data_IF_731444044024
#
_entry.id   IF_731444044024
#
_cell.length_a   1.000
_cell.length_b   1.000
_cell.length_c   1.000
_cell.angle_alpha   90.00
_cell.angle_beta   90.00
_cell.angle_gamma   90.00
#
_symmetry.space_group_name_H-M   'P 1'
#
loop_
_entity.id
_entity.type
_entity.pdbx_description
1 polymer ?
#
# COMPACT_ATOMS: atom_id res chain seq x y z
N UNK A 1 -30.37 8.96 -0.96
CA UNK A 1 -29.05 8.53 -1.76
C UNK A 1 -28.78 9.17 -2.65
N UNK A 2 -27.31 9.53 -2.73
CA UNK A 2 -26.10 8.49 -2.46
C UNK A 2 -24.86 10.27 -2.69
N UNK A 3 -24.30 11.08 -1.60
CA UNK A 3 -23.41 11.81 -1.50
C UNK A 3 -21.83 10.18 -1.31
N UNK A 4 -22.56 8.76 -1.40
CA UNK A 4 -21.84 7.74 -1.83
C UNK A 4 -21.35 7.58 -3.56
N UNK A 5 -22.53 7.99 -4.34
CA UNK A 5 -22.26 8.27 -5.76
C UNK A 5 -20.84 9.36 -6.22
N UNK A 6 -21.04 10.25 -5.55
CA UNK A 6 -20.68 11.58 -5.83
C UNK A 6 -18.71 11.15 -5.35
N UNK A 7 -19.00 10.57 -4.16
CA UNK A 7 -17.12 10.25 -3.51
C UNK A 7 -16.81 9.17 -4.92
N UNK A 8 -17.69 8.21 -5.45
CA UNK A 8 -17.12 7.83 -6.68
C UNK A 8 -16.69 8.31 -7.69
N UNK A 9 -17.30 8.83 -8.18
CA UNK A 9 -17.32 9.50 -9.32
C UNK A 9 -16.38 10.79 -9.39
N UNK A 10 -15.85 10.87 -8.51
CA UNK A 10 -14.56 12.37 -8.56
C UNK A 10 -13.39 11.68 -8.12
N UNK A 11 -12.64 10.78 -8.24
CA UNK A 11 -11.62 10.42 -8.48
C UNK A 11 -11.04 9.94 -10.46
N UNK A 12 -10.17 10.60 -10.92
CA UNK A 12 -10.05 10.17 -12.11
C UNK A 12 -8.66 8.95 -12.06
N UNK A 13 -9.11 8.25 -11.38
CA UNK A 13 -8.40 6.85 -11.53
C UNK A 13 -8.99 5.47 -10.99
N UNK A 14 -8.50 4.61 -11.53
CA UNK A 14 -9.07 3.19 -11.36
C UNK A 14 -9.98 3.04 -10.06
N UNK A 15 -11.31 3.29 -9.91
CA UNK A 15 -12.17 3.51 -9.17
C UNK A 15 -11.87 2.93 -7.56
N UNK A 16 -12.53 2.95 -6.50
CA UNK A 16 -12.62 2.66 -5.24
C UNK A 16 -12.46 1.47 -4.98
N UNK A 17 -12.71 0.14 -6.04
CA UNK A 17 -12.70 -1.27 -5.73
C UNK A 17 -11.05 -1.54 -6.10
N UNK A 18 -10.57 -0.70 -7.06
CA UNK A 18 -9.33 -0.95 -7.74
C UNK A 18 -8.09 -0.60 -6.68
N UNK A 19 -7.86 0.92 -6.13
CA UNK A 19 -7.54 0.74 -4.74
C UNK A 19 -7.45 -0.04 -3.93
N UNK A 20 -8.95 -0.74 -3.42
CA UNK A 20 -8.49 -1.17 -2.43
C UNK A 20 -8.16 -2.90 -2.56
N UNK A 21 -7.92 -3.24 -3.83
CA UNK A 21 -7.82 -4.17 -4.53
C UNK A 21 -6.05 -4.39 -4.74
N UNK A 22 -5.31 -2.80 -4.99
CA UNK A 22 -4.12 -2.52 -4.75
C UNK A 22 -3.45 -2.20 -3.45
N UNK A 23 -4.16 -2.28 -2.25
CA UNK A 23 -3.50 -2.48 -1.02
C UNK A 23 -3.56 -3.97 -0.49
N UNK A 24 -4.30 -4.52 -0.85
CA UNK A 24 -4.54 -5.91 -0.72
C UNK A 24 -3.28 -6.55 -0.97
N UNK A 25 -3.04 -6.01 -2.62
CA UNK A 25 -2.23 -7.55 -3.38
C UNK A 25 -0.77 -6.67 -3.10
N UNK A 26 -0.46 -5.63 -2.64
CA UNK A 26 0.82 -4.62 -2.50
C UNK A 26 1.08 -5.42 -0.86
N UNK A 27 0.26 -5.55 -0.06
CA UNK A 27 0.48 -5.84 1.41
C UNK A 27 1.05 -7.71 1.60
N UNK A 28 0.50 -8.90 0.66
CA UNK A 28 0.83 -9.88 0.27
C UNK A 28 1.77 -9.67 -0.59
N UNK A 29 2.38 -9.40 -1.42
CA UNK A 29 3.71 -8.90 -2.30
C UNK A 29 4.66 -8.44 -1.46
N UNK A 30 4.38 -7.75 -0.45
CA UNK A 30 5.51 -7.01 0.03
C UNK A 30 6.14 -8.07 1.35
N UNK A 31 4.45 -9.06 1.73
CA UNK A 31 5.30 -10.32 2.62
C UNK A 31 6.28 -11.54 2.27
N UNK A 32 5.79 -11.60 0.86
CA UNK A 32 6.12 -12.24 0.23
C UNK A 32 7.84 -11.83 -0.02
N UNK A 33 8.13 -10.71 -0.47
CA UNK A 33 9.08 -10.18 -0.66
C UNK A 33 10.16 -10.40 0.76
N UNK A 34 9.74 -9.75 1.81
CA UNK A 34 10.87 -9.36 3.41
C UNK A 34 10.43 -11.18 3.81
N UNK A 35 10.05 -11.90 3.31
CA UNK A 35 9.96 -13.44 3.80
C UNK A 35 9.41 -13.72 4.70
N UNK A 36 8.36 -12.36 5.52
CA UNK A 36 7.66 -12.85 6.85
C UNK A 36 6.27 -13.46 7.20
N UNK A 37 6.62 -13.68 8.13
CA UNK A 37 5.07 -14.51 8.48
C UNK A 37 4.10 -13.76 9.07
N UNK A 38 3.16 -12.73 8.42
CA UNK A 38 2.09 -12.26 8.99
C UNK A 38 0.66 -12.62 8.67
N UNK A 39 0.23 -12.39 9.46
CA UNK A 39 -1.46 -12.95 9.41
C UNK A 39 -2.07 -12.08 8.14
N UNK A 40 -3.19 -12.62 7.50
CA UNK A 40 -4.12 -12.18 6.93
C UNK A 40 -4.27 -10.36 7.38
N UNK A 41 -4.45 -10.38 8.54
CA UNK A 41 -5.09 -9.27 9.38
C UNK A 41 -4.26 -8.10 9.05
N UNK A 42 -2.76 -8.43 9.25
CA UNK A 42 -1.43 -7.55 9.85
C UNK A 42 -1.19 -7.17 7.82
N UNK A 43 -1.03 -8.00 6.88
CA UNK A 43 -0.68 -7.78 5.78
C UNK A 43 -2.14 -6.50 5.27
N UNK A 44 -3.24 -6.55 5.43
CA UNK A 44 -3.83 -6.02 5.18
C UNK A 44 -3.53 -4.35 5.75
N UNK A 45 -3.26 -4.29 7.11
CA UNK A 45 -2.86 -3.31 7.62
C UNK A 45 -1.33 -2.77 7.10
N UNK A 46 -0.63 -3.66 6.98
CA UNK A 46 0.56 -3.05 6.09
C UNK A 46 0.19 -2.27 4.59
N UNK A 47 -0.37 -3.00 4.10
CA UNK A 47 -1.30 -2.85 2.49
C UNK A 47 -1.61 -1.32 3.07
N UNK A 48 -2.30 -0.93 3.66
CA UNK A 48 -3.37 0.18 3.50
C UNK A 48 -2.46 1.19 4.37
N UNK A 49 -1.48 0.77 5.16
CA UNK A 49 0.04 1.81 5.47
C UNK A 49 1.07 2.29 4.92
N UNK A 50 0.91 0.78 3.70
CA UNK A 50 2.25 1.45 2.76
C UNK A 50 1.71 1.32 1.61
N UNK A 51 0.06 1.76 1.45
CA UNK A 51 -0.64 2.59 0.33
C UNK A 51 -0.12 4.35 0.59
N UNK A 52 -0.21 4.28 1.42
CA UNK A 52 -0.04 6.00 2.35
C UNK A 52 1.35 6.36 2.40
N UNK A 53 2.50 5.31 2.37
CA UNK A 53 4.04 5.54 2.63
C UNK A 53 4.50 5.72 1.49
N UNK A 54 4.08 5.11 0.20
CA UNK A 54 4.43 4.97 -0.88
C UNK A 54 3.95 5.85 -1.72
N UNK A 55 2.70 6.61 -1.33
CA UNK A 55 2.63 7.89 -2.93
C UNK A 55 3.18 9.00 -1.78
N UNK A 56 3.42 9.14 -0.40
CA UNK A 56 4.16 10.30 -0.02
C UNK A 56 5.62 10.30 -0.45
N UNK A 57 6.04 8.84 -0.66
CA UNK A 57 7.41 8.61 -0.82
C UNK A 57 7.55 9.06 -2.65
N UNK A 58 6.55 8.93 -3.68
CA UNK A 58 6.48 9.25 -4.48
C UNK A 58 6.15 10.62 -5.39
N UNK A 59 5.70 11.25 -4.22
CA UNK A 59 5.26 12.72 -3.97
C UNK A 59 7.11 13.02 -3.70
N UNK A 60 7.60 12.76 -2.74
CA UNK A 60 8.92 13.32 -2.45
C UNK A 60 9.85 13.24 -3.10
N UNK A 61 9.94 11.98 -4.17
CA UNK A 61 10.57 11.66 -5.47
C UNK A 61 10.50 12.43 -6.89
N UNK A 62 9.62 13.44 -6.37
CA UNK A 62 8.55 13.63 -7.70
C UNK A 62 8.50 12.76 -8.80
N UNK A 63 8.02 11.37 -8.31
CA UNK A 63 7.38 10.45 -9.60
C UNK A 63 6.32 10.13 -9.87
N UNK A 64 5.92 10.61 -10.76
CA UNK A 64 4.24 11.38 -11.42
C UNK A 64 3.81 9.36 -11.00
N UNK A 65 3.33 9.05 -10.17
CA UNK A 65 1.72 8.19 -9.70
C UNK A 65 0.72 8.17 -10.61
N UNK A 66 0.85 7.38 -11.80
CA UNK A 66 -0.75 7.08 -12.70
C UNK A 66 -0.50 6.10 -13.01
N UNK A 67 -2.10 5.44 -13.09
CA UNK A 67 -1.98 4.16 -13.68
C UNK A 67 -2.05 3.53 -12.89
N UNK A 68 -3.00 2.06 -12.68
CA UNK A 68 -2.55 1.12 -12.26
C UNK A 68 -1.88 0.71 -11.88
N UNK A 69 -0.60 0.33 -12.65
CA UNK A 69 0.71 -0.22 -12.53
C UNK A 69 1.60 0.70 -11.62
N UNK A 70 1.75 2.20 -11.52
CA UNK A 70 2.14 2.94 -11.19
C UNK A 70 2.02 2.85 -9.51
N UNK A 71 0.97 3.05 -9.42
CA UNK A 71 -0.09 3.18 -8.29
C UNK A 71 0.44 1.37 -7.22
N UNK A 72 0.29 0.54 -8.11
CA UNK A 72 0.65 -0.93 -7.12
C UNK A 72 1.95 -0.66 -6.86
N UNK A 73 2.68 -0.22 -7.87
CA UNK A 73 4.52 -0.48 -7.83
C UNK A 73 4.50 0.33 -6.42
N UNK A 74 4.17 1.41 -6.34
CA UNK A 74 4.46 2.50 -5.14
C UNK A 74 4.33 1.88 -4.18
N UNK A 75 2.30 1.24 -3.88
CA UNK A 75 2.09 0.99 -2.43
C UNK A 75 2.81 -0.18 -2.36
N UNK A 76 3.12 -0.99 -2.81
CA UNK A 76 4.47 -2.54 -2.74
C UNK A 76 5.74 -1.81 -2.09
N UNK A 77 6.40 -0.63 -2.87
CA UNK A 77 7.63 -0.25 -2.02
C UNK A 77 7.12 0.41 -0.97
N UNK A 78 6.13 0.76 -0.54
CA UNK A 78 5.56 1.04 0.91
C UNK A 78 5.28 0.77 1.88
N UNK A 79 4.67 -0.48 1.37
CA UNK A 79 4.38 -1.61 2.23
C UNK A 79 5.05 -2.69 2.45
N UNK A 80 6.58 -2.68 1.43
CA UNK A 80 8.02 -3.20 1.92
C UNK A 80 8.58 -2.93 2.88
N UNK A 81 8.56 -1.25 3.20
CA UNK A 81 9.36 -0.65 4.06
C UNK A 81 8.71 -0.84 5.07
N UNK A 82 7.48 -0.08 5.63
CA UNK A 82 6.31 -0.44 6.59
C UNK A 82 6.96 -2.06 7.09
N UNK A 83 7.05 -3.14 6.65
CA UNK A 83 7.21 -4.48 7.02
C UNK A 83 8.74 -4.71 7.54
N UNK A 84 9.66 -4.05 6.70
CA UNK A 84 11.10 -3.57 6.92
C UNK A 84 11.42 -2.77 8.58
N UNK A 85 10.89 -1.59 8.37
CA UNK A 85 11.26 -1.58 9.84
C UNK A 85 10.37 -1.90 10.80
N UNK A 86 9.15 -2.90 10.72
CA UNK A 86 8.20 -3.48 12.04
C UNK A 86 9.32 -4.51 11.56
N UNK A 87 9.88 -5.70 11.36
CA UNK A 87 10.82 -6.54 11.32
C UNK A 87 11.88 -5.67 12.33
N UNK A 88 12.76 -4.57 11.89
CA UNK A 88 13.90 -4.18 12.37
C UNK A 88 13.35 -3.86 13.82
N UNK A 89 12.45 -3.40 13.87
CA UNK A 89 11.53 -3.04 15.60
C UNK A 89 11.61 -4.34 16.23
N UNK A 90 11.06 -5.28 15.81
CA UNK A 90 10.94 -6.79 16.53
C UNK A 90 12.39 -7.32 16.74
N UNK A 91 13.50 -7.31 16.11
CA UNK A 91 14.76 -8.02 16.55
C UNK A 91 14.87 -7.04 17.99
N UNK A 92 15.31 -8.24 18.83
CA UNK A 92 16.19 -7.86 19.98
C UNK A 92 17.48 -6.94 19.35
N UNK A 93 17.89 -5.68 19.77
CA UNK A 93 18.84 -5.31 19.54
C UNK A 93 19.58 -6.19 20.70
N UNK A 94 20.60 -7.21 20.23
CA UNK A 94 21.64 -7.87 21.03
C UNK A 94 22.77 -7.25 21.04
#
# INVERSE_FOLDING_TARGET
MNSFNAAMSAQPGYGFFATIFIGLLAGWIAERITSSNHGILTNMLVGVAGSFLGSRLAELLDIPIFGFFRTLVAAIAGAVIVIVVWNALRKPVA
#
